data_IF_365900466753
#
_entry.id   IF_365900466753
#
_cell.length_a   1.000
_cell.length_b   1.000
_cell.length_c   1.000
_cell.angle_alpha   90.00
_cell.angle_beta   90.00
_cell.angle_gamma   90.00
#
_symmetry.space_group_name_H-M   'P 1'
#
loop_
_entity.id
_entity.type
_entity.pdbx_description
1 polymer ?
#
# COMPACT_ATOMS: atom_id res chain seq x y z
N UNK A 1 4.40 -17.44 7.09
CA UNK A 1 3.61 -16.72 6.08
C UNK A 1 2.21 -15.85 6.31
N UNK A 2 1.42 -15.69 7.36
CA UNK A 2 0.67 -14.77 7.46
C UNK A 2 1.24 -13.48 7.95
N UNK A 3 2.26 -13.53 8.90
CA UNK A 3 2.40 -11.94 9.44
C UNK A 3 3.07 -11.04 8.21
N UNK A 4 3.44 -11.55 6.81
CA UNK A 4 3.96 -10.48 6.10
C UNK A 4 2.73 -10.13 5.28
N UNK A 5 1.49 -10.63 5.34
CA UNK A 5 0.46 -10.00 4.37
C UNK A 5 -0.23 -9.32 5.77
N UNK A 6 -0.22 -9.45 6.83
CA UNK A 6 -0.67 -8.30 7.93
C UNK A 6 -0.04 -7.03 8.05
N UNK A 7 1.26 -7.20 7.98
CA UNK A 7 2.32 -6.10 7.46
C UNK A 7 2.48 -5.20 6.57
N UNK A 8 2.24 -5.63 5.41
CA UNK A 8 2.14 -5.34 4.05
C UNK A 8 0.44 -4.16 3.78
N UNK A 9 -0.49 -5.33 4.66
CA UNK A 9 -1.96 -4.34 4.38
C UNK A 9 -1.59 -3.08 5.28
N UNK A 10 -1.28 -3.55 7.04
CA UNK A 10 -1.14 -2.44 7.84
C UNK A 10 -0.16 -1.58 7.40
N UNK A 11 0.60 -1.25 6.66
CA UNK A 11 1.42 -0.23 5.95
C UNK A 11 0.80 0.35 4.90
N UNK A 12 -0.22 -0.29 4.28
CA UNK A 12 -1.26 0.31 2.78
C UNK A 12 -1.98 1.24 4.10
N UNK A 13 -2.57 0.73 5.06
CA UNK A 13 -3.86 1.41 6.16
C UNK A 13 -2.90 2.48 6.77
N UNK A 14 -1.77 2.71 6.95
CA UNK A 14 -0.89 3.94 7.25
C UNK A 14 -1.22 4.72 7.01
N UNK A 15 -1.20 5.03 5.17
CA UNK A 15 -1.31 5.71 4.53
C UNK A 15 -2.71 6.63 4.18
N UNK A 16 -3.68 5.95 4.38
CA UNK A 16 -4.87 6.37 4.83
C UNK A 16 -5.24 7.22 5.57
N UNK A 17 -4.28 7.11 6.94
CA UNK A 17 -4.52 7.55 7.94
C UNK A 17 -3.68 9.16 7.54
N UNK A 18 -2.76 8.90 6.74
CA UNK A 18 -2.27 10.24 6.56
C UNK A 18 -3.03 11.13 5.38
N UNK A 19 -3.65 10.38 4.65
CA UNK A 19 -4.45 11.06 3.65
C UNK A 19 -5.80 11.55 4.74
N UNK A 20 -5.97 11.20 5.83
CA UNK A 20 -7.26 11.55 6.77
C UNK A 20 -6.86 12.94 7.24
N UNK A 21 -5.23 12.79 7.59
CA UNK A 21 -4.26 14.13 8.21
C UNK A 21 -4.35 15.12 7.72
N UNK A 22 -4.74 14.92 6.10
CA UNK A 22 -3.98 15.93 5.05
C UNK A 22 -5.09 16.61 4.75
N UNK A 23 -6.63 16.01 4.56
CA UNK A 23 -7.95 16.34 4.72
C UNK A 23 -8.22 17.09 5.90
N UNK A 24 -7.94 16.65 7.07
CA UNK A 24 -8.67 17.38 8.82
C UNK A 24 -7.67 18.84 8.36
N UNK A 25 -6.19 19.24 8.03
CA UNK A 25 -5.30 20.17 8.55
C UNK A 25 -5.34 21.10 7.16
N UNK A 26 -5.92 20.99 5.87
CA UNK A 26 -6.10 21.43 4.99
C UNK A 26 -7.46 21.82 4.55
N UNK A 27 -8.42 20.87 4.69
CA UNK A 27 -9.60 21.04 4.41
C UNK A 27 -10.68 21.28 5.87
N UNK A 28 -10.06 21.49 6.93
CA UNK A 28 -10.93 21.73 8.22
C UNK A 28 -9.93 22.93 9.26
N UNK A 29 -8.52 22.98 8.92
CA UNK A 29 -7.85 23.84 9.47
C UNK A 29 -7.74 23.76 11.07
N UNK A 30 -7.74 21.77 11.37
CA UNK A 30 -7.79 21.20 12.52
C UNK A 30 -6.61 20.38 12.26
N UNK A 31 -5.42 20.92 13.36
CA UNK A 31 -4.26 20.22 13.64
C UNK A 31 -4.44 18.90 14.73
N UNK A 32 -5.40 18.35 15.23
CA UNK A 32 -5.24 17.31 16.06
C UNK A 32 -4.98 16.28 15.62
N UNK A 33 -4.48 15.99 14.52
CA UNK A 33 -3.88 15.10 13.65
C UNK A 33 -2.67 14.99 13.97
N UNK A 34 -1.69 16.32 14.15
CA UNK A 34 -0.41 16.84 13.26
C UNK A 34 1.32 15.52 14.19
N UNK A 35 0.26 14.86 15.42
CA UNK A 35 0.97 14.18 16.04
C UNK A 35 1.57 12.64 15.31
N UNK A 36 0.81 12.86 14.25
CA UNK A 36 0.49 11.06 13.79
C UNK A 36 1.66 11.05 12.53
N UNK A 37 2.22 11.98 11.72
CA UNK A 37 3.18 11.93 10.69
C UNK A 37 4.68 11.85 11.57
N UNK A 38 5.15 12.12 12.76
CA UNK A 38 6.28 10.74 13.17
C UNK A 38 5.73 9.62 13.24
N UNK A 39 4.65 9.03 13.96
CA UNK A 39 4.74 7.71 14.52
C UNK A 39 4.18 6.87 12.61
N UNK A 40 3.62 7.80 11.65
CA UNK A 40 3.50 7.31 10.14
C UNK A 40 5.43 7.37 9.72
N UNK A 41 6.30 7.95 9.89
CA UNK A 41 7.03 7.57 9.86
C UNK A 41 7.77 6.68 10.67
N UNK A 42 8.12 6.50 11.99
CA UNK A 42 8.48 4.78 12.69
C UNK A 42 7.36 3.54 11.83
N UNK A 43 6.52 3.42 11.74
CA UNK A 43 5.57 2.35 10.85
C UNK A 43 6.09 2.19 9.47
N UNK A 44 6.72 3.42 8.65
CA UNK A 44 7.36 3.45 7.49
C UNK A 44 8.64 2.73 7.82
N UNK A 45 9.48 2.82 8.39
CA UNK A 45 10.65 2.24 8.64
C UNK A 45 11.12 1.01 8.94
N UNK A 46 9.57 0.39 10.02
CA UNK A 46 9.17 -1.10 10.44
C UNK A 46 9.07 -1.92 8.63
N UNK A 47 8.23 -0.96 8.47
CA UNK A 47 8.12 -1.37 6.57
C UNK A 47 8.73 -1.73 5.94
N UNK A 48 9.89 -0.58 5.90
CA UNK A 48 10.83 -1.20 4.87
C UNK A 48 12.06 -1.79 5.47
N UNK A 49 12.27 -2.08 6.59
CA UNK A 49 12.92 -3.32 7.19
C UNK A 49 12.47 -4.70 7.24
N UNK A 50 11.19 -4.70 7.23
CA UNK A 50 10.26 -6.02 6.82
C UNK A 50 10.43 -6.30 5.44
N UNK A 51 10.13 -5.56 4.19
CA UNK A 51 10.50 -5.43 2.85
C UNK A 51 11.87 -6.24 3.20
N UNK A 52 13.01 -5.87 3.35
CA UNK A 52 14.24 -5.81 3.52
C UNK A 52 14.40 -7.36 3.96
N UNK A 53 14.29 -7.74 5.15
CA UNK A 53 14.20 -9.26 6.10
C UNK A 53 13.35 -10.27 4.21
N UNK A 54 12.72 -9.75 4.25
CA UNK A 54 11.20 -10.83 3.38
C UNK A 54 12.53 -10.99 2.32
N UNK A 55 12.77 -9.75 1.47
CA UNK A 55 13.46 -9.98 0.50
C UNK A 55 14.94 -10.82 0.53
N UNK A 56 15.39 -10.66 1.79
CA UNK A 56 16.81 -11.23 1.97
C UNK A 56 16.13 -12.97 1.80
N UNK A 57 15.15 -13.40 2.61
CA UNK A 57 15.09 -14.80 2.66
C UNK A 57 14.31 -15.23 1.49
N UNK A 58 13.53 -14.47 0.51
CA UNK A 58 13.38 -14.74 -0.80
C UNK A 58 14.59 -14.72 -2.02
N UNK A 59 15.63 -14.32 -1.78
CA UNK A 59 16.30 -13.51 -2.52
C UNK A 59 15.59 -12.95 -3.88
N UNK A 60 14.79 -11.72 -3.83
CA UNK A 60 14.23 -10.83 -4.46
C UNK A 60 15.66 -9.98 -5.06
N UNK A 61 15.53 -9.75 -6.37
CA UNK A 61 16.55 -8.17 -6.49
C UNK A 61 16.20 -7.17 -5.76
N UNK A 62 17.37 -6.33 -5.87
CA UNK A 62 17.33 -5.11 -4.97
C UNK A 62 15.89 -4.42 -5.67
N UNK A 63 15.85 -4.42 -7.21
CA UNK A 63 15.13 -3.77 -7.53
C UNK A 63 13.80 -4.25 -7.17
N UNK A 64 13.57 -5.28 -7.33
CA UNK A 64 12.28 -5.38 -6.76
C UNK A 64 11.79 -4.97 -5.00
N UNK A 65 12.68 -4.88 -4.31
CA UNK A 65 12.30 -4.64 -3.04
C UNK A 65 11.82 -2.97 -3.22
N UNK A 66 12.84 -2.19 -3.99
CA UNK A 66 12.57 -0.75 -4.10
C UNK A 66 11.11 -0.37 -4.71
N UNK A 67 10.69 -1.69 -5.93
CA UNK A 67 9.61 -1.28 -6.53
C UNK A 67 8.21 -1.26 -5.52
N UNK A 68 8.48 -3.00 -4.89
CA UNK A 68 7.41 -2.82 -3.35
C UNK A 68 7.44 -1.26 -2.77
N UNK A 69 8.55 -1.24 -1.83
CA UNK A 69 8.49 0.52 -1.19
C UNK A 69 8.04 1.34 -1.88
N UNK A 70 8.23 1.89 -3.35
CA UNK A 70 8.18 2.79 -3.91
C UNK A 70 6.40 2.59 -3.90
N UNK A 71 5.76 1.42 -4.49
CA UNK A 71 4.34 1.11 -4.93
C UNK A 71 3.43 1.57 -3.44
N UNK A 72 4.10 1.34 -2.22
CA UNK A 72 3.07 1.56 -1.21
C UNK A 72 3.14 3.22 -0.94
N UNK A 73 3.88 3.98 -1.74
CA UNK A 73 3.76 5.33 -1.66
C UNK A 73 3.11 5.71 -2.56
N UNK A 74 2.71 4.99 -3.30
CA UNK A 74 1.81 5.36 -4.73
C UNK A 74 0.20 4.84 -4.25
N UNK A 75 -1.01 5.24 -3.26
CA UNK A 75 -1.81 5.11 -3.05
C UNK A 75 -2.75 4.88 -4.48
N UNK A 76 -2.53 5.57 -4.92
CA UNK A 76 -3.36 5.83 -6.29
C UNK A 76 -2.67 4.00 -7.32
N UNK A 77 -1.88 3.78 -7.81
CA UNK A 77 -1.07 2.69 -8.48
C UNK A 77 -2.27 1.29 -8.04
N UNK A 78 -2.87 1.29 -7.04
CA UNK A 78 -3.83 -0.07 -6.09
C UNK A 78 -4.98 0.49 -6.90
N UNK A 79 -5.69 1.56 -7.27
CA UNK A 79 -6.79 2.01 -7.67
C UNK A 79 -7.00 1.49 -9.46
N UNK A 80 -5.30 1.99 -9.99
CA UNK A 80 -5.39 2.07 -11.46
C UNK A 80 -5.13 0.59 -11.86
N UNK A 81 -4.61 -0.18 -10.85
CA UNK A 81 -4.17 -1.85 -11.14
C UNK A 81 -5.40 -2.47 -11.05
N UNK A 82 -6.11 -2.06 -9.76
CA UNK A 82 -7.51 -2.83 -9.81
C UNK A 82 -8.75 -2.50 -11.08
N UNK A 83 -8.45 -0.99 -11.90
CA UNK A 83 -9.20 -1.04 -12.87
C UNK A 83 -8.48 -1.75 -13.93
N UNK A 84 -6.95 -2.26 -14.25
CA UNK A 84 -6.90 -2.59 -15.33
C UNK A 84 -7.35 -4.43 -15.23
N UNK A 85 -7.30 -5.00 -13.71
CA UNK A 85 -7.55 -6.25 -13.53
C UNK A 85 -9.31 -6.56 -13.39
N UNK A 86 -10.14 -5.08 -13.31
CA UNK A 86 -11.04 -5.37 -13.32
C UNK A 86 -11.72 -5.38 -15.34
N UNK A 87 -11.22 -4.88 -15.83
CA UNK A 87 -11.24 -4.86 -17.10
C UNK A 87 -10.61 -5.90 -18.12
N UNK A 88 -9.91 -6.91 -17.41
CA UNK A 88 -9.19 -7.91 -18.36
C UNK A 88 -10.14 -9.20 -17.42
N UNK A 89 -10.95 -8.90 -16.36
CA UNK A 89 -11.57 -10.21 -15.83
C UNK A 89 -12.74 -10.12 -16.01
N UNK A 90 -14.01 -8.91 -16.66
CA UNK A 90 -15.04 -8.98 -17.62
C UNK A 90 -15.07 -9.52 -18.25
N UNK A 91 -14.28 -9.10 -19.43
CA UNK A 91 -14.29 -10.56 -20.70
C UNK A 91 -14.31 -12.02 -20.05
N UNK A 92 -13.46 -12.30 -19.31
CA UNK A 92 -12.73 -12.95 -19.18
C UNK A 92 -14.13 -14.11 -18.43
N UNK A 93 -14.94 -13.20 -17.43
CA UNK A 93 -16.05 -14.17 -17.20
C UNK A 93 -17.23 -13.75 -18.04
N UNK A 94 -17.48 -13.22 -18.92
CA UNK A 94 -18.54 -13.14 -20.15
C UNK A 94 -18.33 -14.11 -20.98
N UNK A 95 -17.19 -14.81 -21.27
CA UNK A 95 -17.21 -16.22 -21.94
C UNK A 95 -17.02 -16.70 -20.82
N UNK A 96 -16.78 -17.41 -19.76
CA UNK A 96 -17.07 -18.30 -19.15
C UNK A 96 -18.45 -18.92 -18.51
N UNK A 97 -19.26 -17.77 -19.05
CA UNK A 97 -20.46 -17.62 -18.72
C UNK A 97 -21.56 -17.69 -19.50
N UNK A 98 -21.30 -18.23 -20.99
CA UNK A 98 -21.63 -18.76 -22.20
C UNK A 98 -22.23 -19.99 -22.24
N UNK A 99 -23.12 -20.57 -21.69
CA UNK A 99 -23.57 -22.04 -22.13
C UNK A 99 -23.05 -22.37 -23.26
#
# INVERSE_FOLDING_TARGET
>A
MKWFKVMAFTAGAAMFVLIAEMVLKYGFDNEVLSWWSPVHGFIFMGFVFTVWNLGTMLRWSFGRMVAIVLGACIPFVAFVIERRVAAEVEPTLAGSLAP
#
